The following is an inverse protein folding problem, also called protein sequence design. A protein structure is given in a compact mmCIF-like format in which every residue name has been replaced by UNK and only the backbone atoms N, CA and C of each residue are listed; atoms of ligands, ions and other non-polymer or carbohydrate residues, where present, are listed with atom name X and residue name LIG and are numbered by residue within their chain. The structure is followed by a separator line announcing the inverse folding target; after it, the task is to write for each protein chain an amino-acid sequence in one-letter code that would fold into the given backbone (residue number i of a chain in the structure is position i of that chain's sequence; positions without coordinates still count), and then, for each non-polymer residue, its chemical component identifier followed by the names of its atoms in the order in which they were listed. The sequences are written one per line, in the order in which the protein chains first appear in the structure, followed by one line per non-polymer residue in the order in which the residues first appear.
data_IF_076114612695
#
_entry.id   IF_076114612695
#
_cell.length_a   1.000
_cell.length_b   1.000
_cell.length_c   1.000
_cell.angle_alpha   90.00
_cell.angle_beta   90.00
_cell.angle_gamma   90.00
#
_symmetry.space_group_name_H-M   'P 1'
#
loop_
_entity.id
_entity.type
_entity.pdbx_description
1 polymer ?
#
# COMPACT_ATOMS: atom_id res chain seq x y z
N UNK A 1 3.15 2.78 0.56
CA UNK A 1 1.97 2.38 0.90
C UNK A 1 1.04 4.03 1.21
N UNK A 2 1.89 5.66 0.96
CA UNK A 2 1.32 6.98 1.41
C UNK A 2 0.15 7.37 0.86
N UNK A 3 -0.38 8.26 1.61
CA UNK A 3 -1.57 8.90 1.29
C UNK A 3 -1.43 9.69 -0.22
N UNK A 4 0.05 10.58 0.21
CA UNK A 4 0.49 11.66 -1.17
C UNK A 4 -0.02 10.79 -2.54
N UNK A 5 0.80 9.46 -2.37
CA UNK A 5 0.51 8.60 -4.05
C UNK A 5 -1.19 8.55 -4.05
N UNK A 6 -2.01 7.68 -2.90
CA UNK A 6 -3.13 8.01 -3.05
C UNK A 6 -3.88 8.95 -3.66
N UNK A 7 -3.43 10.11 -3.23
CA UNK A 7 -4.29 11.36 -3.67
C UNK A 7 -4.06 11.85 -4.69
N UNK A 8 -2.32 11.53 -5.73
CA UNK A 8 -1.88 11.12 -7.11
C UNK A 8 -2.57 10.49 -8.12
N UNK A 9 -2.84 9.62 -7.41
CA UNK A 9 -3.81 8.16 -8.45
C UNK A 9 -5.28 8.86 -8.24
N UNK A 10 -5.67 9.61 -8.12
CA UNK A 10 -7.52 9.75 -7.81
C UNK A 10 -7.27 11.09 -8.62
N UNK A 11 -6.50 12.19 -8.32
CA UNK A 11 -6.42 13.00 -9.53
C UNK A 11 -6.01 12.24 -11.00
N UNK A 12 -5.56 11.62 -10.73
CA UNK A 12 -5.33 10.96 -12.52
C UNK A 12 -6.50 10.07 -12.64
N UNK A 13 -7.02 9.35 -11.91
CA UNK A 13 -8.26 8.71 -12.17
C UNK A 13 -9.62 9.87 -12.65
N UNK A 14 -9.47 10.80 -11.60
CA UNK A 14 -10.63 12.02 -12.16
C UNK A 14 -10.25 12.94 -13.15
N UNK A 15 -8.87 12.80 -13.67
CA UNK A 15 -8.55 14.18 -14.95
C UNK A 15 -9.26 12.43 -16.17
N UNK A 16 -9.07 11.59 -15.99
CA UNK A 16 -8.82 10.59 -16.94
C UNK A 16 -10.54 10.12 -17.30
N UNK A 17 -11.53 10.36 -15.72
CA UNK A 17 -13.00 10.26 -16.44
C UNK A 17 -13.51 11.08 -16.72
N UNK A 18 -13.13 12.35 -16.11
CA UNK A 18 -13.65 13.82 -16.67
C UNK A 18 -13.89 13.87 -18.23
N UNK A 19 -12.78 13.39 -19.15
CA UNK A 19 -12.85 13.82 -20.27
C UNK A 19 -13.60 12.58 -21.02
N UNK A 20 -14.34 11.77 -20.37
CA UNK A 20 -14.84 10.48 -21.28
C UNK A 20 -16.75 10.38 -20.79
N UNK A 21 -17.22 11.20 -21.55
CA UNK A 21 -18.39 10.99 -20.95
C UNK A 21 -19.20 9.68 -21.73
N UNK A 22 -18.59 9.56 -22.14
CA UNK A 22 -19.33 7.53 -22.57
C UNK A 22 -19.31 6.77 -21.39
N UNK A 23 -18.15 7.20 -20.01
CA UNK A 23 -18.63 6.25 -18.98
C UNK A 23 -19.34 6.33 -18.59
N UNK A 24 -20.58 5.80 -18.13
CA UNK A 24 -22.23 5.83 -17.51
C UNK A 24 -22.02 5.54 -16.20
N UNK A 25 -21.21 5.23 -15.41
CA UNK A 25 -20.43 5.28 -13.91
C UNK A 25 -19.40 4.94 -14.14
N UNK A 26 -18.46 5.18 -12.95
CA UNK A 26 -17.85 5.46 -12.24
C UNK A 26 -17.41 4.94 -10.88
N UNK A 27 -17.03 3.82 -9.92
CA UNK A 27 -16.83 3.68 -8.96
C UNK A 27 -15.42 3.51 -8.23
N UNK A 28 -15.05 4.13 -7.03
CA UNK A 28 -14.17 4.15 -6.77
C UNK A 28 -13.97 2.41 -5.80
N UNK A 29 -13.04 1.96 -6.00
CA UNK A 29 -12.73 1.20 -5.14
C UNK A 29 -11.67 1.61 -3.88
N UNK A 30 -12.21 1.78 -2.61
CA UNK A 30 -13.44 1.80 -2.33
C UNK A 30 -13.66 2.99 -1.59
N UNK A 31 -14.95 3.33 -0.74
CA UNK A 31 -15.24 4.35 0.11
C UNK A 31 -13.99 4.31 1.31
N UNK A 32 -14.87 3.06 2.24
CA UNK A 32 -13.90 3.17 3.35
C UNK A 32 -12.93 1.97 3.53
N UNK A 33 -12.04 1.96 4.19
CA UNK A 33 -11.11 0.69 4.32
C UNK A 33 -12.11 -0.34 5.20
N UNK A 34 -11.56 -1.68 4.77
CA UNK A 34 -12.83 -3.01 5.33
C UNK A 34 -11.81 -3.90 5.10
N UNK A 35 -12.13 -4.98 6.41
CA UNK A 35 -11.55 -6.01 7.12
C UNK A 35 -11.42 -7.01 5.58
N UNK A 36 -10.27 -7.51 5.77
CA UNK A 36 -9.99 -8.46 4.36
C UNK A 36 -8.87 -9.71 5.45
N UNK A 37 -8.94 -10.58 5.91
CA UNK A 37 -8.28 -11.30 6.92
C UNK A 37 -7.17 -12.01 6.18
N UNK A 38 -7.39 -11.93 4.83
CA UNK A 38 -6.24 -12.93 4.10
C UNK A 38 -5.06 -12.01 3.61
N UNK A 39 -5.30 -10.46 3.62
CA UNK A 39 -4.20 -9.24 3.40
C UNK A 39 -3.66 -9.27 4.60
N UNK A 40 -1.95 -9.04 3.78
CA UNK A 40 -1.01 -8.72 4.55
C UNK A 40 -0.51 -7.84 4.42
N UNK A 41 0.08 -6.50 4.25
CA UNK A 41 0.32 -5.53 3.40
C UNK A 41 -0.08 -4.42 3.58
N UNK A 42 0.98 -3.54 3.47
CA UNK A 42 1.16 -2.07 3.99
C UNK A 42 0.78 -1.93 5.70
N UNK A 43 1.59 -2.61 6.53
CA UNK A 43 1.71 -2.32 8.03
C UNK A 43 0.80 -2.38 8.88
N UNK A 44 -0.60 -2.96 8.14
CA UNK A 44 -1.42 -3.76 9.41
C UNK A 44 -2.25 -4.76 8.35
N UNK A 45 -2.33 -5.79 9.22
CA UNK A 45 -3.05 -7.52 9.07
C UNK A 45 -4.42 -7.13 8.92
N UNK A 46 -4.63 -8.21 7.60
CA UNK A 46 -6.44 -8.26 8.07
C UNK A 46 -7.26 -7.24 7.22
N UNK A 47 -6.64 -6.21 6.80
CA UNK A 47 -7.39 -4.79 5.96
C UNK A 47 -7.15 -4.84 5.02
N UNK A 48 -8.09 -4.25 4.05
CA UNK A 48 -7.53 -3.19 2.62
C UNK A 48 -7.85 -1.90 3.13
N UNK A 49 -6.62 -0.96 3.06
CA UNK A 49 -6.79 0.17 2.73
C UNK A 49 -6.51 1.17 2.05
N UNK A 50 -7.57 0.64 0.92
CA UNK A 50 -7.80 1.29 -0.49
C UNK A 50 -8.93 2.51 -0.10
N UNK A 51 -9.63 2.32 0.70
CA UNK A 51 -10.59 3.59 1.02
C UNK A 51 -10.42 4.77 1.34
N UNK A 52 -11.09 5.70 0.84
CA UNK A 52 -11.09 6.99 0.97
C UNK A 52 -10.89 7.59 2.13
N UNK A 53 -12.12 6.85 3.17
CA UNK A 53 -12.04 6.78 4.69
C UNK A 53 -11.87 5.96 5.76
N UNK A 54 -11.18 6.22 6.75
CA UNK A 54 -10.73 5.08 7.58
C UNK A 54 -11.40 4.09 7.76
N UNK A 55 -11.77 2.78 8.68
CA UNK A 55 -12.02 1.80 8.58
C UNK A 55 -13.48 1.87 9.73
N UNK A 56 -12.73 2.97 10.71
CA UNK A 56 -13.55 3.45 11.76
C UNK A 56 -14.42 4.62 11.34
N UNK A 57 -14.52 5.15 10.21
CA UNK A 57 -15.43 6.52 9.44
C UNK A 57 -14.30 7.32 10.31
N UNK A 58 -13.46 7.55 11.04
CA UNK A 58 -13.26 9.19 11.79
C UNK A 58 -12.37 9.87 11.09
N UNK A 59 -11.26 9.07 10.02
CA UNK A 59 -10.57 9.70 9.18
C UNK A 59 -10.58 9.60 7.71
N UNK A 60 -11.15 11.22 7.21
CA UNK A 60 -11.03 11.63 5.48
C UNK A 60 -9.81 11.01 5.20
N UNK A 61 -9.29 10.45 4.43
CA UNK A 61 -7.60 10.93 3.56
C UNK A 61 -7.97 11.77 2.35
N UNK A 62 -6.71 12.29 2.02
CA UNK A 62 -6.74 13.40 1.55
C UNK A 62 -7.47 13.00 -0.18
N UNK A 63 -7.32 11.99 -0.57
CA UNK A 63 -8.16 11.68 -1.73
C UNK A 63 -9.75 11.75 -1.90
N UNK A 64 -10.50 11.46 -0.67
CA UNK A 64 -11.74 12.03 -0.33
C UNK A 64 -12.07 13.87 -0.51
N UNK A 65 -11.23 14.39 -0.24
CA UNK A 65 -11.44 15.79 -0.63
C UNK A 65 -10.62 16.21 -2.12
N UNK A 66 -10.35 15.19 -3.02
CA UNK A 66 -10.36 15.29 -4.36
C UNK A 66 -11.60 15.57 -4.74
N UNK A 67 -12.01 14.15 -4.61
CA UNK A 67 -13.04 14.15 -5.02
C UNK A 67 -14.38 14.75 -4.72
N UNK A 68 -14.82 15.56 -3.31
CA UNK A 68 -15.23 16.61 -2.66
C UNK A 68 -15.21 17.62 -3.11
N UNK A 69 -13.86 18.11 -4.15
CA UNK A 69 -13.44 19.34 -4.77
C UNK A 69 -14.40 18.93 -6.67
N UNK A 70 -14.41 17.87 -6.90
CA UNK A 70 -15.03 17.55 -8.27
C UNK A 70 -16.17 17.51 -8.47
N UNK A 71 -16.94 16.86 -7.00
CA UNK A 71 -18.53 16.28 -7.01
C UNK A 71 -19.46 17.57 -6.37
N UNK A 72 -18.43 17.96 -5.23
CA UNK A 72 -19.41 18.60 -4.15
C UNK A 72 -20.19 19.90 -4.55
N UNK A 73 -21.09 20.33 -4.34
CA UNK A 73 -21.76 21.69 -4.99
C UNK A 73 -21.19 22.32 -3.13
N UNK A 74 -20.95 21.87 -1.77
CA UNK A 74 -20.62 22.80 -0.65
C UNK A 74 -19.63 23.42 -0.51
N UNK A 75 -19.19 24.74 -0.97
CA UNK A 75 -18.12 25.58 -0.52
C UNK A 75 -17.15 24.60 0.42
N UNK A 76 -15.89 24.88 -0.08
CA UNK A 76 -14.86 24.67 1.03
C UNK A 76 -13.38 24.20 0.91
N UNK A 77 -12.47 24.32 1.45
CA UNK A 77 -10.68 24.76 1.36
C UNK A 77 -10.27 23.48 2.12
N UNK A 78 -9.18 22.31 1.48
CA UNK A 78 -8.65 21.71 2.21
C UNK A 78 -7.18 21.53 1.83
N UNK A 79 -6.25 21.39 2.90
CA UNK A 79 -4.50 21.46 2.66
C UNK A 79 -4.45 20.31 2.87
N UNK A 80 -3.71 19.50 1.96
CA UNK A 80 -3.22 17.89 2.23
C UNK A 80 -2.11 17.89 2.44
N UNK A 81 -2.11 16.39 3.61
CA UNK A 81 -0.70 16.35 4.03
C UNK A 81 -0.69 17.10 5.39
N UNK A 82 -1.58 17.08 5.70
CA UNK A 82 -1.72 17.24 7.36
C UNK A 82 -0.94 16.63 8.06
N UNK A 83 -0.88 14.81 7.89
CA UNK A 83 -0.06 14.33 8.67
C UNK A 83 1.10 14.02 8.37
N UNK A 84 1.79 14.79 7.09
CA UNK A 84 3.19 14.76 6.78
C UNK A 84 3.85 15.89 7.51
N UNK A 85 4.10 15.91 8.24
CA UNK A 85 4.45 16.72 9.28
C UNK A 85 6.16 17.98 9.34
N UNK A 86 6.90 16.33 9.20
CA UNK A 86 8.24 16.84 9.28
C UNK A 86 8.70 16.21 7.91
N UNK A 87 9.78 17.51 7.15
CA UNK A 87 9.66 17.72 5.64
C UNK A 87 11.65 17.77 5.65
N UNK A 88 11.95 16.88 5.23
CA UNK A 88 13.79 17.21 4.98
C UNK A 88 13.92 17.93 3.84
N UNK A 89 13.08 18.56 2.88
CA UNK A 89 13.22 19.38 1.64
C UNK A 89 13.12 20.78 2.49
N UNK A 90 14.18 21.53 1.36
CA UNK A 90 14.31 23.35 1.64
C UNK A 90 12.74 23.52 0.89
N UNK A 91 12.45 23.39 0.34
CA UNK A 91 10.80 23.61 -0.73
C UNK A 91 10.25 22.48 -0.67
N UNK A 92 8.91 22.24 0.02
CA UNK A 92 8.07 20.85 -0.05
C UNK A 92 6.86 21.64 -0.82
N UNK A 93 6.27 20.56 -1.33
CA UNK A 93 5.22 20.98 -2.38
C UNK A 93 3.22 20.72 -1.74
N UNK A 94 2.92 21.54 -1.35
CA UNK A 94 1.86 21.49 -0.63
C UNK A 94 0.48 21.37 -2.02
N UNK A 95 -0.41 20.42 -1.83
CA UNK A 95 -1.62 20.53 -2.54
C UNK A 95 -2.84 21.07 -1.75
N UNK A 96 -3.64 21.76 -2.82
CA UNK A 96 -5.16 22.27 -2.08
C UNK A 96 -5.86 22.49 -2.78
N UNK A 97 -6.81 21.55 -2.39
CA UNK A 97 -8.13 20.99 -2.60
C UNK A 97 -9.07 21.70 -2.57
N UNK A 98 -10.43 22.74 -3.43
CA UNK A 98 -11.47 23.16 -3.30
C UNK A 98 -12.22 23.45 -4.51
N UNK A 99 -13.71 23.45 -4.27
CA UNK A 99 -14.17 23.87 -5.51
C UNK A 99 -14.54 25.56 -5.68
N UNK A 100 -13.93 26.47 -5.10
CA UNK A 100 -14.08 27.51 -5.15
C UNK A 100 -13.20 28.38 -6.06
N UNK A 101 -13.48 29.51 -7.11
CA UNK A 101 -12.86 29.43 -8.04
C UNK A 101 -11.29 29.83 -7.83
N UNK A 102 -10.80 30.17 -6.60
CA UNK A 102 -9.45 30.32 -6.65
C UNK A 102 -9.06 30.21 -4.90
N UNK A 103 -7.78 29.73 -4.61
CA UNK A 103 -7.68 29.72 -3.12
C UNK A 103 -6.12 30.46 -3.45
N UNK A 104 -6.11 31.21 -1.81
CA UNK A 104 -4.54 32.08 -1.52
C UNK A 104 -4.01 31.34 -0.54
N UNK A 105 -2.97 30.62 -0.56
CA UNK A 105 -2.25 29.66 0.40
C UNK A 105 -1.28 31.22 1.18
N UNK A 106 -1.26 30.87 2.67
CA UNK A 106 -0.13 31.45 3.55
C UNK A 106 0.60 30.71 4.01
N UNK A 107 2.47 31.23 4.05
CA UNK A 107 3.22 30.54 5.45
C UNK A 107 3.94 31.75 6.18
N UNK A 108 3.11 31.34 7.70
CA UNK A 108 3.18 32.10 8.66
C UNK A 108 2.80 33.70 8.37
N UNK A 109 1.85 33.79 8.10
CA UNK A 109 1.31 34.70 7.94
C UNK A 109 1.35 35.55 6.50
N UNK A 110 2.23 34.74 5.62
CA UNK A 110 2.62 35.25 4.60
C UNK A 110 2.51 34.43 2.98
N UNK A 111 1.98 35.46 2.42
CA UNK A 111 1.13 35.05 1.34
C UNK A 111 2.05 34.46 0.11
N UNK A 112 1.71 33.19 -0.09
CA UNK A 112 2.79 32.70 -1.39
C UNK A 112 1.56 32.96 -2.81
N UNK A 113 1.07 33.64 -3.05
CA UNK A 113 0.14 33.93 -4.02
C UNK A 113 -1.35 33.22 -4.35
N UNK A 114 -1.76 33.96 -5.10
CA UNK A 114 -3.35 33.48 -5.48
C UNK A 114 -3.04 32.43 -6.83
N UNK A 115 -3.86 31.29 -6.41
CA UNK A 115 -4.02 30.46 -7.70
C UNK A 115 -5.55 29.99 -8.34
N UNK A 116 -5.91 30.69 -9.38
CA UNK A 116 -7.00 30.76 -9.84
C UNK A 116 -7.35 29.25 -10.29
N UNK A 117 -8.55 28.24 -10.28
CA UNK A 117 -9.06 27.14 -10.78
C UNK A 117 -8.64 26.92 -12.30
N UNK A 118 -8.09 25.81 -12.59
CA UNK A 118 -8.00 25.08 -14.03
C UNK A 118 -9.05 24.19 -14.20
N UNK A 119 -8.75 23.70 -15.07
CA UNK A 119 -9.68 22.97 -15.85
C UNK A 119 -10.07 21.45 -14.67
N UNK A 120 -9.45 21.36 -13.82
CA UNK A 120 -9.25 20.54 -12.05
C UNK A 120 -9.35 21.46 -11.03
N UNK A 121 -10.14 21.07 -10.29
CA UNK A 121 -10.02 21.54 -8.60
C UNK A 121 -8.98 21.49 -7.69
N UNK A 122 -7.86 21.64 -8.37
CA UNK A 122 -6.43 20.51 -7.29
C UNK A 122 -5.44 21.77 -8.11
N UNK A 123 -5.06 22.49 -6.44
CA UNK A 123 -3.71 23.39 -6.69
C UNK A 123 -2.79 23.37 -5.86
N UNK A 124 -1.45 23.65 -6.44
CA UNK A 124 -0.35 22.92 -6.34
C UNK A 124 0.71 24.04 -6.03
N UNK A 125 1.48 24.39 -4.82
CA UNK A 125 2.19 25.28 -4.00
C UNK A 125 3.43 24.88 -3.88
N UNK A 126 4.28 25.74 -4.23
CA UNK A 126 5.95 25.51 -3.50
C UNK A 126 6.48 26.21 -2.74
N UNK A 127 6.15 25.57 -1.19
CA UNK A 127 6.32 26.38 0.13
C UNK A 127 7.86 25.97 0.28
N UNK A 128 8.35 27.49 0.74
CA UNK A 128 9.80 27.60 2.05
C UNK A 128 9.47 27.12 2.81
N UNK A 129 10.46 25.75 3.41
CA UNK A 129 10.26 24.96 4.68
C UNK A 129 11.42 25.10 5.39
N UNK A 130 11.10 25.62 6.40
CA UNK A 130 12.33 26.67 7.08
C UNK A 130 11.78 26.27 8.90
N UNK A 131 12.05 25.87 9.43
CA UNK A 131 11.75 25.65 11.06
C UNK A 131 9.83 24.78 11.29
N UNK A 132 9.82 25.85 12.19
CA UNK A 132 8.15 25.36 12.10
C UNK A 132 7.20 26.56 11.17
N UNK A 133 6.28 26.00 10.22
CA UNK A 133 5.54 26.92 9.20
C UNK A 133 4.07 26.53 9.53
N UNK A 134 3.27 27.35 9.94
CA UNK A 134 1.84 27.45 9.79
C UNK A 134 1.47 27.50 7.81
N UNK A 135 0.60 26.74 7.55
CA UNK A 135 0.14 26.99 6.51
C UNK A 135 -1.12 27.33 6.87
N UNK A 136 -1.93 28.21 5.89
CA UNK A 136 -3.33 29.08 5.69
C UNK A 136 -3.53 28.96 4.21
N UNK A 137 -4.74 28.17 3.98
CA UNK A 137 -5.53 28.30 2.78
C UNK A 137 -6.82 29.00 3.00
N UNK A 138 -7.42 30.12 2.08
CA UNK A 138 -8.13 31.30 1.87
C UNK A 138 -9.04 30.67 0.51
N UNK A 139 -9.78 30.37 0.73
CA UNK A 139 -10.79 30.52 -0.45
C UNK A 139 -12.21 30.52 -0.21
N UNK A 140 -12.82 32.01 -1.53
CA UNK A 140 -14.01 32.75 -0.95
C UNK A 140 -14.13 32.89 1.14
N UNK A 141 -15.39 32.26 1.28
CA UNK A 141 -15.34 32.21 2.98
C UNK A 141 -14.67 31.26 3.61
N UNK A 142 -14.08 30.32 2.75
CA UNK A 142 -13.32 28.57 3.38
C UNK A 142 -12.29 29.38 3.77
N UNK A 143 -11.62 28.64 5.04
CA UNK A 143 -10.45 28.60 5.25
C UNK A 143 -10.08 27.69 6.00
N UNK A 144 -8.76 26.87 6.02
CA UNK A 144 -7.97 25.54 6.49
C UNK A 144 -6.46 25.79 6.63
N UNK A 145 -6.12 25.26 7.95
CA UNK A 145 -5.03 25.44 8.72
C UNK A 145 -4.37 23.67 8.31
N UNK A 146 -2.79 24.19 7.95
CA UNK A 146 -2.23 22.57 8.38
C UNK A 146 -0.81 23.19 9.05
N UNK A 147 0.32 22.54 9.32
CA UNK A 147 1.60 22.62 9.84
C UNK A 147 2.55 21.67 9.40
N UNK A 148 4.06 22.20 9.00
CA UNK A 148 5.05 21.39 8.40
C UNK A 148 5.92 22.05 9.61
N UNK A 149 7.54 21.02 9.61
CA UNK A 149 8.28 21.35 9.50
C UNK A 149 9.33 20.96 9.39
N UNK A 150 10.33 21.71 9.10
CA UNK A 150 11.75 21.43 8.88
C UNK A 150 12.57 20.31 9.32
N UNK A 151 13.09 18.88 8.93
CA UNK A 151 13.70 18.91 9.46
C UNK A 151 15.40 18.78 8.83
N UNK A 152 16.39 17.81 9.53
CA UNK A 152 17.19 17.25 8.79
C UNK A 152 17.80 16.23 8.20
N UNK A 153 16.83 15.01 8.97
CA UNK A 153 16.81 13.49 8.79
C UNK A 153 15.27 13.51 8.34
N UNK A 154 14.98 12.08 7.42
CA UNK A 154 14.10 11.54 7.24
C UNK A 154 13.23 11.01 8.29
N UNK A 155 12.19 11.79 8.94
CA UNK A 155 11.87 10.91 9.62
C UNK A 155 11.08 9.59 9.45
N UNK A 156 11.57 8.55 10.06
CA UNK A 156 11.32 7.17 9.66
C UNK A 156 9.80 6.15 9.67
N UNK A 157 9.43 7.27 10.82
CA UNK A 157 7.90 6.63 11.21
C UNK A 157 6.96 6.70 10.07
N UNK A 158 7.53 7.70 8.77
CA UNK A 158 6.23 7.96 7.47
C UNK A 158 7.18 6.81 6.50
N UNK A 159 7.51 6.40 7.30
CA UNK A 159 8.25 5.17 6.44
C UNK A 159 8.02 3.86 6.57
N UNK A 160 7.50 2.88 5.49
CA UNK A 160 6.74 1.49 6.10
C UNK A 160 7.79 0.61 5.96
N UNK A 161 8.63 0.36 7.19
CA UNK A 161 9.63 -0.61 7.49
C UNK A 161 8.89 -2.17 7.12
N UNK A 162 9.37 -2.55 5.47
CA UNK A 162 9.13 -3.67 5.41
C UNK A 162 10.01 -5.02 6.16
N UNK A 163 8.97 -5.71 7.05
CA UNK A 163 9.84 -6.79 7.31
C UNK A 163 9.51 -8.10 6.48
N UNK A 164 10.38 -7.91 5.02
CA UNK A 164 9.77 -9.38 4.38
C UNK A 164 10.03 -9.20 2.80
N UNK A 165 10.12 -10.02 1.75
CA UNK A 165 9.82 -10.15 0.29
C UNK A 165 9.05 -9.56 -0.16
N UNK A 166 8.58 -8.44 -0.67
CA UNK A 166 7.90 -8.16 -1.86
C UNK A 166 8.10 -8.67 -3.13
N UNK A 167 7.28 -9.39 -3.54
CA UNK A 167 7.44 -9.98 -5.06
C UNK A 167 6.07 -9.80 -5.40
N UNK A 168 6.18 -8.93 -6.77
CA UNK A 168 5.55 -8.14 -7.69
C UNK A 168 5.23 -9.44 -8.29
N UNK A 169 4.24 -9.58 -8.94
CA UNK A 169 3.28 -10.95 -9.94
C UNK A 169 4.28 -10.92 -11.47
N UNK A 170 4.88 -9.59 -11.44
CA UNK A 170 5.58 -9.73 -13.22
C UNK A 170 7.28 -10.25 -13.11
N UNK A 171 7.56 -10.20 -11.99
CA UNK A 171 9.19 -10.90 -11.31
C UNK A 171 8.41 -12.18 -11.04
N UNK A 172 7.47 -13.18 -11.31
CA UNK A 172 7.05 -14.55 -11.05
C UNK A 172 7.11 -14.75 -12.26
N UNK A 173 8.56 -15.98 -12.90
CA UNK A 173 8.44 -16.65 -14.36
C UNK A 173 7.22 -17.85 -14.38
N UNK A 174 6.11 -17.77 -15.11
CA UNK A 174 5.22 -18.55 -14.95
C UNK A 174 4.99 -19.62 -16.29
N UNK A 175 6.30 -20.56 -17.01
CA UNK A 175 6.13 -21.17 -18.33
C UNK A 175 4.75 -22.00 -18.38
N UNK A 176 3.93 -21.59 -19.76
CA UNK A 176 3.16 -22.73 -19.92
C UNK A 176 3.23 -24.43 -19.88
N UNK A 177 2.17 -24.56 -19.15
CA UNK A 177 2.32 -26.54 -18.33
C UNK A 177 3.08 -26.53 -17.50
N UNK A 178 4.00 -25.69 -16.78
CA UNK A 178 5.12 -25.85 -15.61
C UNK A 178 4.33 -25.33 -13.97
N UNK A 179 4.91 -26.24 -13.04
CA UNK A 179 4.42 -25.45 -12.08
C UNK A 179 5.48 -23.71 -11.81
N UNK A 180 4.85 -23.45 -10.63
CA UNK A 180 5.11 -21.94 -10.16
C UNK A 180 4.90 -21.68 -8.43
N UNK A 181 5.04 -21.32 -8.15
CA UNK A 181 5.03 -20.50 -6.28
C UNK A 181 3.25 -20.44 -6.17
N UNK A 182 2.68 -19.93 -7.38
CA UNK A 182 1.53 -19.76 -7.71
C UNK A 182 0.65 -20.70 -7.05
N UNK A 183 0.84 -22.25 -7.70
CA UNK A 183 0.76 -23.51 -7.96
C UNK A 183 0.10 -23.91 -5.79
N UNK A 184 -0.80 -24.90 -5.86
CA UNK A 184 -0.78 -25.91 -4.36
C UNK A 184 0.10 -26.42 -3.73
N UNK A 185 0.71 -26.54 -2.15
CA UNK A 185 1.38 -27.54 -2.14
C UNK A 185 0.60 -28.55 -2.47
N UNK A 186 -0.62 -29.18 -2.44
CA UNK A 186 -1.01 -30.54 -2.59
C UNK A 186 -0.81 -30.81 -4.30
N UNK A 187 -1.16 -29.64 -5.37
CA UNK A 187 -0.24 -30.07 -6.60
C UNK A 187 1.02 -30.24 -7.20
N UNK A 188 1.81 -29.86 -6.18
CA UNK A 188 3.07 -30.11 -6.17
C UNK A 188 3.26 -31.03 -4.95
N UNK A 189 2.98 -31.61 -4.31
CA UNK A 189 3.02 -33.29 -3.59
C UNK A 189 3.19 -34.30 -4.45
N UNK A 190 1.58 -33.75 -5.39
CA UNK A 190 1.43 -35.06 -6.19
C UNK A 190 2.01 -35.34 -7.23
N UNK A 191 3.40 -34.46 -7.79
CA UNK A 191 4.16 -35.11 -8.00
C UNK A 191 5.23 -35.63 -7.67
N UNK A 192 6.21 -36.72 -8.26
CA UNK A 192 7.43 -36.65 -7.48
C UNK A 192 8.87 -36.20 -7.26
N UNK A 193 8.79 -34.89 -8.64
CA UNK A 193 10.04 -33.94 -8.48
C UNK A 193 9.50 -33.37 -7.19
N UNK A 194 8.10 -32.45 -7.25
CA UNK A 194 7.32 -31.56 -6.11
C UNK A 194 7.79 -32.28 -4.98
N UNK A 195 7.88 -33.00 -4.54
CA UNK A 195 8.08 -34.23 -3.15
C UNK A 195 9.71 -34.07 -2.93
N UNK A 196 10.20 -34.24 -4.29
CA UNK A 196 11.41 -33.93 -3.73
C UNK A 196 12.31 -32.47 -3.54
N UNK A 197 11.44 -31.73 -4.19
CA UNK A 197 11.35 -29.94 -3.95
C UNK A 197 11.25 -29.73 -2.70
N UNK A 198 10.10 -30.41 -1.97
CA UNK A 198 9.53 -30.13 -0.49
C UNK A 198 10.59 -30.51 0.22
N UNK A 199 11.08 -31.72 -0.06
CA UNK A 199 12.10 -31.64 1.29
C UNK A 199 13.78 -30.99 1.10
N UNK A 200 13.56 -30.15 -0.10
CA UNK A 200 14.92 -29.26 -0.33
C UNK A 200 13.89 -27.69 0.81
N UNK A 201 12.97 -27.66 0.32
CA UNK A 201 12.34 -26.52 1.12
C UNK A 201 12.19 -26.31 2.24
N UNK A 202 12.15 -27.83 3.03
CA UNK A 202 11.88 -28.24 4.39
C UNK A 202 13.90 -27.86 4.88
N UNK A 203 14.10 -28.44 4.45
CA UNK A 203 16.00 -28.15 4.65
C UNK A 203 16.15 -26.35 5.11
N UNK A 204 15.95 -25.70 3.77
CA UNK A 204 15.91 -24.46 3.67
C UNK A 204 15.13 -23.52 5.19
N UNK A 205 14.07 -23.93 4.80
CA UNK A 205 13.21 -23.42 6.35
C UNK A 205 13.48 -23.65 7.39
N UNK A 206 14.31 -25.00 7.73
CA UNK A 206 14.99 -25.04 8.89
C UNK A 206 16.56 -23.93 9.43
N UNK A 207 17.19 -23.93 8.31
CA UNK A 207 18.28 -23.23 7.99
C UNK A 207 17.27 -21.90 8.44
N UNK A 208 17.02 -21.28 7.66
CA UNK A 208 16.24 -19.82 7.84
C UNK A 208 15.80 -19.89 9.34
N UNK A 209 14.69 -20.52 9.78
CA UNK A 209 14.42 -20.25 11.13
C UNK A 209 15.74 -20.54 12.24
N UNK A 210 17.10 -21.24 11.85
CA UNK A 210 18.14 -20.83 12.79
C UNK A 210 18.80 -20.08 13.04
N UNK A 211 18.48 -18.93 11.24
CA UNK A 211 19.64 -18.23 11.53
C UNK A 211 18.74 -16.72 12.21
N UNK A 212 16.79 -17.15 12.42
CA UNK A 212 16.16 -15.93 12.99
C UNK A 212 16.00 -16.14 14.52
N UNK A 213 17.25 -17.07 15.17
CA UNK A 213 16.50 -17.33 16.39
C UNK A 213 16.58 -16.26 16.99
N UNK A 214 15.85 -16.06 17.80
CA UNK A 214 15.50 -14.51 18.85
C UNK A 214 14.71 -12.99 17.95
N UNK A 215 14.30 -13.50 16.66
CA UNK A 215 13.73 -12.11 16.11
C UNK A 215 12.46 -12.26 15.69
N UNK A 216 11.54 -11.52 16.23
CA UNK A 216 10.05 -12.10 16.23
C UNK A 216 9.79 -12.05 14.38
N UNK A 217 9.49 -12.87 14.10
CA UNK A 217 8.80 -12.71 12.54
C UNK A 217 7.34 -12.48 12.14
N UNK A 218 6.71 -11.70 13.07
CA UNK A 218 5.40 -11.08 13.13
C UNK A 218 4.49 -11.46 12.14
N UNK A 219 4.66 -12.49 11.99
CA UNK A 219 3.42 -13.88 10.96
C UNK A 219 2.98 -14.98 11.87
N UNK A 220 2.15 -15.71 10.93
CA UNK A 220 1.87 -17.15 11.35
C UNK A 220 2.82 -17.72 11.97
N UNK A 221 3.80 -17.90 11.54
CA UNK A 221 5.02 -18.64 12.07
C UNK A 221 5.13 -18.49 13.76
N UNK A 222 5.19 -16.83 14.39
CA UNK A 222 4.99 -16.79 16.03
C UNK A 222 3.35 -17.26 16.93
N UNK A 223 2.42 -17.00 15.82
CA UNK A 223 1.46 -17.91 16.34
C UNK A 223 1.14 -19.22 16.19
N UNK A 224 1.96 -20.44 15.36
CA UNK A 224 2.41 -21.89 15.12
C UNK A 224 3.31 -21.60 16.56
N UNK A 225 3.81 -21.46 16.99
CA UNK A 225 4.94 -21.33 18.17
C UNK A 225 4.11 -22.32 19.23
N UNK A 226 3.88 -23.38 19.66
CA UNK A 226 3.17 -23.56 20.82
C UNK A 226 1.75 -24.76 19.90
N UNK A 227 1.54 -24.76 18.38
CA UNK A 227 0.82 -25.23 17.90
C UNK A 227 0.94 -26.94 17.08
N UNK A 228 0.56 -27.55 17.86
CA UNK A 228 0.36 -29.34 17.80
C UNK A 228 0.04 -29.41 16.35
N UNK A 229 1.18 -30.07 15.34
CA UNK A 229 0.78 -30.11 13.60
C UNK A 229 -0.52 -31.45 14.13
N UNK A 230 -1.56 -31.32 13.82
CA UNK A 230 -2.76 -32.15 13.34
C UNK A 230 -2.69 -32.51 11.95
N UNK A 231 -3.44 -33.62 11.79
CA UNK A 231 -3.93 -34.28 10.50
C UNK A 231 -4.63 -32.83 9.55
N UNK A 232 -5.16 -31.84 10.52
CA UNK A 232 -6.48 -30.89 9.60
C UNK A 232 -5.81 -30.06 8.87
N UNK A 233 -4.80 -29.48 9.86
CA UNK A 233 -3.76 -28.15 9.62
C UNK A 233 -2.95 -28.86 8.47
N UNK A 234 -2.79 -29.68 8.27
CA UNK A 234 -1.89 -30.52 7.22
C UNK A 234 -2.37 -30.17 5.66
N UNK A 235 -3.93 -31.12 5.78
CA UNK A 235 -4.78 -31.01 4.72
C UNK A 235 -5.33 -29.92 4.90
N UNK A 236 -5.34 -28.65 5.18
CA UNK A 236 -5.84 -27.05 5.21
C UNK A 236 -4.22 -26.24 4.54
N UNK A 237 -2.98 -26.71 4.87
CA UNK A 237 -1.89 -26.16 4.45
C UNK A 237 -1.77 -26.57 2.49
N UNK A 238 -2.34 -27.75 2.31
CA UNK A 238 -1.81 -28.29 1.49
C UNK A 238 -2.96 -27.71 0.00
N UNK A 239 -3.79 -26.80 0.72
CA UNK A 239 -4.80 -25.45 -0.14
C UNK A 239 -4.22 -24.22 -0.33
N UNK A 240 -3.15 -23.91 0.23
CA UNK A 240 -2.43 -23.11 0.19
C UNK A 240 -1.57 -22.86 -1.16
N UNK A 241 -1.15 -22.01 -2.09
CA UNK A 241 -0.11 -21.74 -2.70
C UNK A 241 1.36 -21.99 -1.88
N UNK A 242 2.56 -22.05 -2.83
CA UNK A 242 3.47 -21.83 -1.89
C UNK A 242 4.06 -20.25 -1.69
N UNK A 243 3.62 -19.37 -2.41
CA UNK A 243 3.60 -18.06 -2.40
C UNK A 243 2.87 -17.89 -0.97
N UNK A 244 1.52 -17.59 -0.98
CA UNK A 244 1.13 -17.71 0.59
C UNK A 244 1.96 -17.93 1.63
N UNK A 245 2.12 -18.99 1.23
CA UNK A 245 2.83 -20.02 2.81
C UNK A 245 4.33 -18.89 2.78
N UNK A 246 4.82 -18.56 2.06
CA UNK A 246 6.47 -18.14 2.01
C UNK A 246 5.77 -16.40 2.56
N UNK A 247 4.62 -15.65 2.64
CA UNK A 247 4.53 -14.46 2.82
C UNK A 247 3.77 -14.55 4.45
N UNK A 248 2.91 -15.70 4.27
CA UNK A 248 2.58 -16.21 6.16
C UNK A 248 3.69 -15.91 7.04
N UNK A 249 4.80 -16.49 6.06
CA UNK A 249 5.65 -16.92 7.55
C UNK A 249 6.95 -15.77 7.90
N UNK A 250 6.29 -14.65 7.49
CA UNK A 250 6.83 -13.31 7.86
C UNK A 250 8.36 -13.22 7.47
N UNK A 251 8.35 -13.14 7.04
CA UNK A 251 10.40 -12.55 6.38
C UNK A 251 11.41 -13.74 6.69
N UNK A 252 10.46 -14.74 7.07
CA UNK A 252 11.37 -15.95 7.03
C UNK A 252 11.95 -16.58 5.75
N UNK A 253 11.67 -15.78 4.24
CA UNK A 253 12.24 -16.31 3.42
C UNK A 253 12.80 -14.64 3.11
N UNK A 254 14.15 -14.59 2.26
CA UNK A 254 14.01 -13.68 1.58
C UNK A 254 13.53 -13.73 -0.26
N UNK A 255 13.33 -12.55 -0.82
CA UNK A 255 12.69 -12.57 -1.80
C UNK A 255 13.43 -13.16 -2.98
N UNK A 256 14.74 -13.63 -3.31
CA UNK A 256 16.01 -14.27 -4.12
C UNK A 256 15.63 -15.19 -3.85
N UNK A 257 15.15 -16.19 -2.53
CA UNK A 257 15.32 -17.72 -1.78
C UNK A 257 13.79 -17.62 -2.60
N UNK A 258 12.59 -17.29 -2.21
CA UNK A 258 11.10 -17.37 -2.89
C UNK A 258 10.98 -17.31 -4.70
N UNK A 259 12.25 -16.78 -5.57
CA UNK A 259 12.28 -17.07 -7.18
C UNK A 259 12.97 -18.01 -7.03
N UNK A 260 14.17 -17.89 -6.53
CA UNK A 260 14.60 -19.73 -6.73
C UNK A 260 13.99 -20.58 -6.24
N UNK A 261 12.97 -20.58 -5.52
CA UNK A 261 11.92 -21.66 -5.44
C UNK A 261 10.93 -21.55 -6.05
N UNK A 262 10.83 -21.02 -6.91
CA UNK A 262 9.64 -20.34 -8.37
C UNK A 262 10.68 -20.80 -9.62
N UNK A 263 12.04 -21.08 -9.57
CA UNK A 263 13.05 -20.89 -11.07
C UNK A 263 13.04 -22.40 -10.74
N UNK A 264 12.88 -23.12 -9.66
CA UNK A 264 13.12 -24.86 -9.69
C UNK A 264 11.43 -25.33 -9.78
N UNK A 265 10.35 -24.59 -8.95
CA UNK A 265 9.08 -24.91 -9.80
C UNK A 265 8.73 -25.49 -11.13
N UNK A 266 9.62 -24.14 -11.90
CA UNK A 266 9.08 -24.22 -13.30
C UNK A 266 10.09 -25.20 -14.39
N UNK A 267 10.71 -26.00 -13.46
CA UNK A 267 11.33 -27.33 -14.29
C UNK A 267 10.29 -28.52 -14.08
N UNK A 268 8.90 -28.21 -13.46
CA UNK A 268 8.34 -29.57 -12.81
C UNK A 268 6.81 -29.28 -13.80
N UNK A 269 6.73 -30.34 -14.30
CA UNK A 269 5.99 -30.30 -15.47
C UNK A 269 4.64 -30.26 -14.57
N UNK A 270 3.56 -29.63 -15.53
CA UNK A 270 2.02 -29.98 -13.86
C UNK A 270 1.59 -31.64 -14.65
N UNK A 271 0.47 -32.02 -14.02
CA UNK A 271 0.32 -32.84 -14.22
C UNK A 271 -1.15 -32.67 -15.15
N UNK A 272 -1.02 -33.20 -16.42
CA UNK A 272 -2.37 -33.11 -17.10
C UNK A 272 -3.68 -33.65 -16.57
N UNK A 273 -4.37 -32.76 -16.45
CA UNK A 273 -5.86 -33.31 -15.90
C UNK A 273 -6.19 -33.89 -16.77
#
# INVERSE_FOLDING_TARGET
YTEEYQAKYHEDVIRQIAVRPWLWSTHVWNMFDFAADARSEGGENGMNHKGLVTFDRKYKKDAFYAYKAWLSKEPFVHICGKRYVDRPENVTKVTVYTNEPSVELFANGKSLGVQKRGEFPFFYFSVPNEGETVLTAKAGDCTDESRIRKVDKVNTDYILQEEGAVINWFEIETPPGYMSINDTIGDILATAKGKLLALKIIKMVRANMKKNKGKSTGGMADMAKGMKLNKNIIEMGKGFSVKRVCMMAGGLFTKEQILEINARLNKIKKKQK
#
